data_IF_802757416116
#
_entry.id   IF_802757416116
#
_cell.length_a   1.000
_cell.length_b   1.000
_cell.length_c   1.000
_cell.angle_alpha   90.00
_cell.angle_beta   90.00
_cell.angle_gamma   90.00
#
_symmetry.space_group_name_H-M   'P 1'
#
loop_
_entity.id
_entity.type
_entity.pdbx_description
1 polymer ?
#
# COMPACT_ATOMS: atom_id res chain seq x y z
N UNK A 1 -35.44 15.36 -5.66
CA UNK A 1 -36.01 14.38 -6.54
C UNK A 1 -35.55 15.13 -7.54
N UNK A 2 -35.30 14.60 -8.80
CA UNK A 2 -34.93 15.54 -10.13
C UNK A 2 -35.83 14.57 -11.39
N UNK A 3 -36.63 15.16 -11.73
CA UNK A 3 -37.37 15.65 -13.15
C UNK A 3 -36.49 14.58 -14.64
N UNK A 4 -36.22 13.58 -14.64
CA UNK A 4 -35.33 12.84 -15.90
C UNK A 4 -35.84 12.44 -16.62
N UNK A 5 -35.67 11.94 -18.00
CA UNK A 5 -36.47 11.54 -19.24
C UNK A 5 -36.14 10.09 -18.75
N UNK A 6 -37.17 8.85 -18.29
CA UNK A 6 -36.89 7.58 -17.94
C UNK A 6 -37.55 6.82 -19.53
N UNK A 7 -36.46 5.81 -20.33
CA UNK A 7 -36.77 4.72 -20.89
C UNK A 7 -36.46 3.59 -20.33
N UNK A 8 -37.95 2.44 -20.33
CA UNK A 8 -38.27 1.54 -19.74
C UNK A 8 -38.38 0.51 -20.83
N UNK A 9 -37.00 -0.43 -21.27
CA UNK A 9 -36.95 -1.59 -21.96
C UNK A 9 -37.69 -2.91 -20.96
N UNK A 10 -39.04 -3.03 -21.96
CA UNK A 10 -39.32 -4.06 -21.49
C UNK A 10 -40.03 -3.99 -20.16
N UNK A 11 -40.40 -5.31 -19.68
CA UNK A 11 -40.66 -5.50 -18.08
C UNK A 11 -39.35 -5.57 -17.19
N UNK A 12 -38.21 -5.16 -17.85
CA UNK A 12 -36.59 -5.91 -17.04
C UNK A 12 -35.98 -4.81 -16.55
N UNK A 13 -36.04 -3.92 -17.49
CA UNK A 13 -34.75 -2.38 -17.14
C UNK A 13 -35.29 -1.20 -17.40
N UNK A 14 -35.02 -0.19 -16.52
CA UNK A 14 -35.18 0.97 -16.82
C UNK A 14 -33.86 2.02 -17.14
N UNK A 15 -33.58 3.08 -18.01
CA UNK A 15 -32.45 3.51 -18.36
C UNK A 15 -32.64 5.30 -18.34
N UNK A 16 -31.99 5.94 -17.64
CA UNK A 16 -31.85 7.06 -17.61
C UNK A 16 -30.28 7.73 -18.09
N UNK A 17 -29.90 8.49 -19.13
CA UNK A 17 -29.16 9.94 -18.93
C UNK A 17 -27.55 8.83 -18.99
N UNK A 18 -27.60 7.29 -19.61
CA UNK A 18 -26.15 6.39 -19.62
C UNK A 18 -26.29 5.57 -18.16
N UNK A 19 -27.23 5.58 -16.99
CA UNK A 19 -27.43 4.81 -15.95
C UNK A 19 -28.39 3.98 -15.73
N UNK A 20 -28.08 2.86 -15.73
CA UNK A 20 -29.60 1.74 -14.73
C UNK A 20 -30.06 2.29 -13.44
N UNK A 21 -31.20 2.30 -13.89
CA UNK A 21 -32.29 2.63 -12.81
C UNK A 21 -33.40 1.17 -12.37
N UNK A 22 -33.46 0.98 -11.10
CA UNK A 22 -34.51 0.21 -10.35
C UNK A 22 -35.52 1.25 -9.60
N UNK A 23 -37.10 0.40 -9.98
CA UNK A 23 -38.24 1.04 -9.39
C UNK A 23 -37.98 1.02 -7.94
N UNK A 24 -37.84 2.01 -7.23
CA UNK A 24 -38.21 1.65 -5.71
C UNK A 24 -39.86 1.59 -5.16
N UNK A 25 -40.64 0.52 -5.27
CA UNK A 25 -41.88 0.74 -5.32
C UNK A 25 -42.49 0.85 -3.86
N UNK A 26 -41.63 1.41 -2.73
CA UNK A 26 -42.18 1.76 -1.22
C UNK A 26 -42.08 2.94 -1.56
N UNK A 27 -41.16 3.94 -2.60
CA UNK A 27 -40.95 4.83 -2.34
C UNK A 27 -42.17 5.74 -3.86
N UNK A 28 -42.37 4.94 -4.93
CA UNK A 28 -42.97 4.98 -5.55
C UNK A 28 -42.01 6.24 -6.98
N UNK A 29 -40.95 5.75 -6.79
CA UNK A 29 -40.07 6.66 -8.05
C UNK A 29 -38.62 5.66 -8.45
N UNK A 30 -38.07 5.88 -9.61
CA UNK A 30 -37.45 5.63 -9.85
C UNK A 30 -36.09 6.07 -9.13
N UNK A 31 -35.08 5.00 -8.72
CA UNK A 31 -33.33 5.51 -8.44
C UNK A 31 -32.77 4.88 -9.29
N UNK A 32 -31.44 5.53 -8.80
CA UNK A 32 -30.30 4.92 -9.43
C UNK A 32 -29.55 4.04 -8.92
N UNK A 33 -29.06 2.90 -9.42
CA UNK A 33 -28.60 1.86 -8.80
C UNK A 33 -27.38 1.98 -7.73
N UNK A 34 -27.07 1.86 -6.78
CA UNK A 34 -25.90 1.75 -5.87
C UNK A 34 -24.35 1.89 -6.44
N UNK A 35 -24.14 1.16 -7.80
CA UNK A 35 -22.98 1.05 -8.63
C UNK A 35 -23.61 1.03 -10.18
N UNK A 36 -23.02 1.28 -10.97
CA UNK A 36 -23.33 1.01 -12.31
C UNK A 36 -22.83 0.13 -13.01
N UNK A 37 -23.31 -0.84 -13.70
CA UNK A 37 -22.74 -1.96 -14.01
C UNK A 37 -21.00 -1.50 -14.97
N UNK A 38 -20.56 -2.57 -15.17
CA UNK A 38 -18.84 -2.15 -16.37
C UNK A 38 -19.79 -1.77 -17.42
N UNK A 39 -18.50 -0.51 -18.32
CA UNK A 39 -18.96 0.42 -19.38
C UNK A 39 -19.25 0.00 -20.15
N UNK A 40 -19.62 -1.06 -20.68
CA UNK A 40 -19.69 -1.92 -21.82
C UNK A 40 -21.83 -2.38 -21.64
N UNK A 41 -21.59 -2.27 -20.56
CA UNK A 41 -23.19 -2.28 -20.70
C UNK A 41 -24.32 -0.91 -20.52
N UNK A 42 -23.07 -0.03 -19.61
CA UNK A 42 -23.98 1.44 -19.70
C UNK A 42 -23.60 2.58 -21.07
N UNK A 43 -22.56 1.47 -21.86
CA UNK A 43 -22.37 2.74 -23.09
C UNK A 43 -23.13 2.55 -24.24
N UNK A 44 -23.92 1.47 -24.23
CA UNK A 44 -25.28 1.44 -25.10
C UNK A 44 -26.78 1.78 -24.91
N UNK A 45 -26.64 2.99 -23.66
CA UNK A 45 -28.27 3.02 -22.87
C UNK A 45 -28.42 4.58 -23.24
N UNK A 46 -27.70 5.40 -23.75
CA UNK A 46 -27.73 6.68 -24.08
C UNK A 46 -28.37 6.37 -25.58
N UNK A 47 -27.82 5.14 -26.55
CA UNK A 47 -28.28 5.04 -28.18
C UNK A 47 -29.89 4.84 -27.74
N UNK A 48 -30.26 4.68 -26.99
CA UNK A 48 -31.91 3.63 -26.50
C UNK A 48 -32.69 4.95 -26.76
N UNK A 49 -32.23 6.30 -26.52
CA UNK A 49 -33.21 7.50 -26.82
C UNK A 49 -32.95 7.99 -28.16
N UNK A 50 -32.06 7.18 -28.71
CA UNK A 50 -32.07 8.09 -30.39
C UNK A 50 -32.73 7.22 -31.07
N UNK A 51 -33.58 7.61 -31.57
CA UNK A 51 -34.32 6.85 -33.00
C UNK A 51 -33.85 6.48 -33.76
N UNK A 52 -32.82 7.21 -34.46
CA UNK A 52 -31.66 6.87 -36.04
C UNK A 52 -30.77 5.97 -35.25
N UNK A 53 -30.32 5.13 -34.49
CA UNK A 53 -29.87 4.12 -34.28
C UNK A 53 -30.05 3.04 -33.81
N UNK A 54 -31.54 2.96 -34.68
CA UNK A 54 -31.93 1.03 -34.42
C UNK A 54 -31.21 -0.04 -35.82
N UNK A 55 -31.09 -0.73 -35.20
CA UNK A 55 -30.87 -1.30 -34.11
C UNK A 55 -29.91 -1.62 -32.75
N UNK A 56 -30.54 -0.89 -31.05
CA UNK A 56 -29.34 -0.80 -30.13
C UNK A 56 -29.14 -2.18 -30.02
N UNK A 57 -27.77 -2.46 -29.73
CA UNK A 57 -27.83 -3.84 -28.49
C UNK A 57 -27.65 -3.14 -27.28
N UNK A 58 -28.23 -3.54 -26.60
CA UNK A 58 -28.99 -3.62 -25.35
C UNK A 58 -28.79 -4.79 -24.44
N UNK A 59 -28.29 -4.55 -23.48
CA UNK A 59 -28.28 -5.58 -22.20
C UNK A 59 -28.71 -5.49 -21.32
N UNK A 60 -30.04 -6.93 -21.44
CA UNK A 60 -31.33 -6.98 -20.54
C UNK A 60 -30.58 -8.26 -19.56
N UNK A 61 -31.29 -7.81 -18.07
CA UNK A 61 -30.97 -8.75 -17.24
C UNK A 61 -32.90 -9.44 -16.88
N UNK A 62 -33.35 -10.48 -17.46
CA UNK A 62 -34.49 -10.92 -16.99
C UNK A 62 -35.03 -10.97 -15.28
N UNK A 63 -33.81 -11.61 -14.76
CA UNK A 63 -34.04 -12.33 -13.74
C UNK A 63 -34.84 -11.69 -12.51
N UNK A 64 -35.72 -12.21 -11.46
CA UNK A 64 -36.71 -11.80 -10.86
C UNK A 64 -37.43 -11.45 -10.81
N UNK A 65 -38.96 -11.76 -10.11
CA UNK A 65 -40.13 -10.84 -10.66
C UNK A 65 -40.27 -9.88 -11.07
N UNK A 66 -39.42 -8.22 -11.20
CA UNK A 66 -39.36 -7.34 -11.98
C UNK A 66 -38.20 -7.16 -12.61
N UNK A 67 -37.43 -8.40 -13.22
CA UNK A 67 -36.13 -7.85 -14.43
C UNK A 67 -35.37 -7.46 -13.28
N UNK A 68 -33.53 -7.80 -13.31
CA UNK A 68 -32.69 -6.77 -12.78
C UNK A 68 -31.92 -7.17 -11.50
N UNK A 69 -32.51 -8.60 -10.99
CA UNK A 69 -32.06 -8.83 -9.98
C UNK A 69 -30.65 -9.69 -9.31
N UNK A 70 -29.96 -9.97 -10.39
CA UNK A 70 -28.37 -10.33 -10.87
C UNK A 70 -28.20 -8.99 -10.94
N UNK A 71 -28.53 -7.94 -11.87
CA UNK A 71 -27.42 -6.58 -12.05
C UNK A 71 -27.75 -6.03 -10.97
N UNK A 72 -28.77 -5.96 -9.77
CA UNK A 72 -28.65 -5.14 -8.67
C UNK A 72 -27.53 -6.32 -7.61
N UNK A 73 -27.75 -7.45 -7.61
CA UNK A 73 -26.84 -8.35 -6.94
C UNK A 73 -24.89 -7.87 -7.52
N UNK A 74 -24.52 -8.21 -8.73
CA UNK A 74 -23.52 -8.00 -9.08
C UNK A 74 -23.17 -6.55 -8.67
N UNK A 75 -23.61 -5.75 -8.95
CA UNK A 75 -23.57 -3.47 -8.33
C UNK A 75 -23.50 -3.68 -6.87
N UNK A 76 -23.73 -4.50 -5.76
CA UNK A 76 -24.04 -4.51 -4.69
C UNK A 76 -22.74 -5.07 -4.04
N UNK A 77 -21.64 -5.45 -5.23
CA UNK A 77 -19.88 -5.96 -5.00
C UNK A 77 -19.78 -4.77 -4.58
N UNK A 78 -19.37 -4.14 -3.40
CA UNK A 78 -18.40 -3.12 -3.20
C UNK A 78 -17.27 -2.85 -4.42
N UNK A 79 -16.87 -2.31 -4.87
CA UNK A 79 -16.12 -1.78 -5.99
C UNK A 79 -14.24 -1.56 -4.61
N UNK A 80 -13.41 -1.53 -4.99
CA UNK A 80 -11.61 -1.68 -4.69
C UNK A 80 -11.46 -0.07 -3.35
N UNK A 81 -12.51 0.87 -3.87
CA UNK A 81 -12.61 2.29 -3.35
C UNK A 81 -13.54 1.91 -1.60
N UNK A 82 -14.66 1.02 -2.12
CA UNK A 82 -15.65 1.06 -0.77
C UNK A 82 -15.08 -0.19 -0.16
N UNK A 83 -14.57 -1.09 -0.64
CA UNK A 83 -13.87 -2.17 0.02
C UNK A 83 -13.18 -1.79 0.94
N UNK A 84 -11.88 -0.53 1.07
CA UNK A 84 -11.30 0.32 1.93
C UNK A 84 -11.86 0.97 3.22
N UNK A 85 -13.53 1.45 2.86
CA UNK A 85 -14.23 1.90 3.91
C UNK A 85 -14.87 0.87 4.81
N UNK A 86 -14.79 -0.55 4.43
CA UNK A 86 -15.41 -1.06 4.69
C UNK A 86 -14.46 -1.77 6.14
N UNK A 87 -13.16 -1.17 6.05
CA UNK A 87 -12.28 -2.14 7.11
C UNK A 87 -12.63 -1.24 8.73
N UNK A 88 -12.90 -0.64 8.82
CA UNK A 88 -13.20 0.49 9.81
C UNK A 88 -12.23 0.85 9.99
N UNK A 89 -11.57 1.41 11.51
CA UNK A 89 -10.84 2.41 12.31
C UNK A 89 -9.67 1.52 11.82
N UNK A 90 -9.60 0.19 12.21
CA UNK A 90 -8.33 -1.03 11.87
C UNK A 90 -7.83 -0.47 10.73
N UNK A 91 -8.84 -0.88 9.13
CA UNK A 91 -8.37 -0.48 7.96
C UNK A 91 -7.36 0.78 7.37
N UNK A 92 -8.17 2.07 8.23
CA UNK A 92 -7.61 3.32 8.24
C UNK A 92 -6.52 3.50 8.72
N UNK A 93 -6.26 2.46 10.02
CA UNK A 93 -4.44 2.54 10.67
C UNK A 93 -3.73 2.02 9.46
N UNK A 94 -4.21 0.56 8.69
CA UNK A 94 -3.52 -0.03 7.58
C UNK A 94 -2.89 0.59 6.74
N UNK A 95 -3.65 1.07 6.30
CA UNK A 95 -3.69 1.85 4.44
C UNK A 95 -2.82 3.62 5.13
N UNK A 96 -3.81 3.86 6.13
CA UNK A 96 -2.93 5.69 6.39
C UNK A 96 -1.56 5.69 7.26
N UNK A 97 -1.78 4.75 8.49
CA UNK A 97 -0.58 4.57 9.47
C UNK A 97 0.63 4.18 8.59
N UNK A 98 0.27 3.19 8.60
CA UNK A 98 1.29 1.92 8.30
C UNK A 98 1.78 2.07 7.25
N UNK A 99 0.72 2.34 6.50
CA UNK A 99 0.71 2.09 4.25
C UNK A 99 1.39 2.98 4.18
N UNK A 100 0.70 4.65 4.18
CA UNK A 100 1.49 5.84 3.41
C UNK A 100 2.52 6.29 4.43
N UNK A 101 2.61 5.94 5.94
CA UNK A 101 3.51 6.20 6.62
C UNK A 101 4.99 5.61 6.47
N UNK A 102 4.66 3.97 5.94
CA UNK A 102 5.84 3.55 5.87
C UNK A 102 6.35 3.73 4.56
N UNK A 103 5.49 3.94 3.87
CA UNK A 103 6.01 4.21 2.20
C UNK A 103 6.86 5.97 2.11
N UNK A 104 6.20 6.90 3.01
CA UNK A 104 6.76 8.28 2.97
C UNK A 104 8.56 7.69 4.08
N UNK A 105 8.22 7.19 5.00
CA UNK A 105 9.90 6.59 5.59
C UNK A 105 10.70 5.73 4.62
N UNK A 106 9.96 4.96 3.86
CA UNK A 106 10.95 4.40 2.78
C UNK A 106 11.61 5.22 1.77
N UNK A 107 10.88 5.93 1.53
CA UNK A 107 11.15 7.10 0.59
C UNK A 107 12.48 8.08 0.72
N UNK A 108 12.06 8.91 2.57
CA UNK A 108 12.85 9.47 2.78
C UNK A 108 14.37 8.72 2.85
N UNK A 109 14.07 7.31 3.42
CA UNK A 109 15.48 6.89 3.79
C UNK A 109 15.94 6.32 2.67
N UNK A 110 15.69 6.06 1.97
CA UNK A 110 15.90 5.95 0.40
C UNK A 110 16.93 7.00 -0.30
N UNK A 111 16.59 7.95 0.23
CA UNK A 111 17.23 9.39 -0.33
C UNK A 111 18.73 9.53 0.35
N UNK A 112 18.06 9.87 1.72
CA UNK A 112 19.58 9.71 2.32
C UNK A 112 20.37 8.78 2.54
N UNK A 113 20.72 7.60 2.13
CA UNK A 113 20.81 6.31 1.87
C UNK A 113 21.66 6.45 0.43
N UNK A 114 20.88 7.25 -0.61
CA UNK A 114 21.57 7.22 -1.74
C UNK A 114 22.55 8.58 -1.69
N UNK A 115 22.14 9.69 -0.54
CA UNK A 115 22.70 10.94 -0.51
C UNK A 115 24.55 10.77 0.02
N UNK A 116 24.48 9.70 1.10
CA UNK A 116 25.50 8.43 2.14
C UNK A 116 26.40 7.81 0.83
N UNK A 117 25.70 7.29 0.25
CA UNK A 117 26.50 6.87 -1.35
C UNK A 117 26.89 7.41 -2.11
N UNK A 118 26.66 8.38 -2.84
CA UNK A 118 27.05 9.28 -3.65
C UNK A 118 27.99 9.91 -3.17
N UNK A 119 27.82 10.36 -1.96
CA UNK A 119 29.44 10.91 -0.92
C UNK A 119 30.64 10.05 -1.20
N UNK A 120 30.37 8.56 -0.42
CA UNK A 120 31.28 7.67 -0.52
C UNK A 120 31.98 7.05 -1.37
N UNK A 121 31.38 7.27 -2.63
CA UNK A 121 31.23 6.93 -4.19
C UNK A 121 32.57 8.36 -4.63
N UNK A 122 32.06 9.37 -4.13
CA UNK A 122 32.72 10.68 -4.85
C UNK A 122 34.34 10.67 -3.91
N UNK A 123 34.09 10.45 -2.56
CA UNK A 123 36.03 10.10 -2.15
C UNK A 123 36.39 8.93 -2.70
N UNK A 124 36.11 7.92 -3.55
CA UNK A 124 36.59 7.13 -3.96
C UNK A 124 37.71 7.50 -4.67
N UNK A 125 37.00 8.70 -6.02
CA UNK A 125 37.54 9.11 -7.38
C UNK A 125 38.52 9.80 -6.23
N UNK A 126 38.37 11.02 -4.96
CA UNK A 126 39.29 11.92 -4.64
C UNK A 126 40.62 12.07 -4.59
N UNK A 127 41.25 12.92 -4.74
CA UNK A 127 42.70 12.80 -4.40
C UNK A 127 42.81 13.23 -2.92
N UNK A 128 42.26 14.05 -2.04
CA UNK A 128 42.20 14.80 -0.98
C UNK A 128 40.25 13.97 0.24
N UNK A 129 41.05 13.57 1.28
CA UNK A 129 40.32 13.28 1.93
C UNK A 129 38.92 14.01 2.36
N UNK A 130 37.96 13.98 2.46
CA UNK A 130 36.66 14.76 3.44
C UNK A 130 35.91 14.37 4.04
N UNK A 131 35.51 14.91 5.42
CA UNK A 131 34.87 14.56 6.93
C UNK A 131 33.40 14.66 6.28
N UNK A 132 32.93 14.86 5.51
CA UNK A 132 31.44 15.17 5.08
C UNK A 132 30.82 13.45 4.59
N UNK A 133 31.53 12.46 4.36
CA UNK A 133 31.28 11.25 4.26
C UNK A 133 32.05 10.40 5.09
N UNK A 134 31.02 9.49 5.29
CA UNK A 134 31.87 8.21 6.71
C UNK A 134 32.97 7.41 6.04
N UNK A 135 33.53 7.23 4.41
CA UNK A 135 33.90 6.99 4.19
C UNK A 135 35.31 7.81 4.53
N UNK A 136 35.37 8.90 4.22
CA UNK A 136 36.26 9.81 4.22
C UNK A 136 36.92 10.14 6.08
N UNK A 137 36.10 10.01 6.46
CA UNK A 137 36.46 9.97 8.11
C UNK A 137 36.90 8.92 8.80
N UNK A 138 36.59 7.65 8.08
CA UNK A 138 37.11 6.69 8.97
C UNK A 138 38.84 6.68 8.09
N UNK A 139 39.25 7.11 7.02
CA UNK A 139 40.57 6.86 5.96
C UNK A 139 40.85 8.14 7.20
N UNK A 140 40.55 9.35 7.19
CA UNK A 140 41.29 10.25 7.99
C UNK A 140 42.28 9.83 9.36
N UNK A 141 41.68 8.51 9.98
CA UNK A 141 41.90 8.24 11.29
C UNK A 141 43.99 7.93 10.51
N UNK A 142 44.03 6.78 9.44
CA UNK A 142 45.13 6.76 9.06
C UNK A 142 46.40 8.33 8.69
N UNK A 143 45.45 9.06 8.24
CA UNK A 143 46.34 10.01 7.96
C UNK A 143 46.85 11.00 9.38
N UNK A 144 45.88 11.12 10.60
CA UNK A 144 45.72 11.73 11.80
C UNK A 144 47.55 10.57 12.78
N UNK A 145 47.24 9.79 11.72
CA UNK A 145 47.86 8.90 12.86
C UNK A 145 49.67 7.73 11.84
N UNK A 146 50.08 8.99 11.52
CA UNK A 146 51.31 8.49 10.79
C UNK A 146 51.99 7.62 10.94
N UNK A 147 52.52 7.68 12.56
CA UNK A 147 53.41 6.65 13.08
C UNK A 147 52.55 5.60 13.68
N UNK A 148 51.24 5.06 13.60
CA UNK A 148 50.91 3.79 14.65
C UNK A 148 51.10 2.86 13.36
N UNK A 149 51.63 1.45 14.13
CA UNK A 149 51.60 0.23 13.30
C UNK A 149 50.43 -0.13 12.34
N UNK A 150 50.28 -1.01 11.48
CA UNK A 150 49.13 -1.29 11.01
C UNK A 150 47.70 -1.91 11.60
N UNK A 151 48.52 -2.54 12.51
CA UNK A 151 47.27 -2.92 13.62
C UNK A 151 46.76 -2.41 14.98
N UNK A 152 47.04 -0.92 15.15
CA UNK A 152 46.94 -0.30 15.77
C UNK A 152 45.69 0.55 14.95
N UNK A 153 45.87 0.76 13.54
CA UNK A 153 45.18 1.74 12.48
C UNK A 153 43.83 1.01 12.19
N UNK A 154 44.18 -0.42 11.68
CA UNK A 154 42.77 -1.25 11.54
C UNK A 154 41.91 -1.39 12.82
N UNK A 155 42.75 -1.34 13.97
CA UNK A 155 41.54 -1.58 15.57
C UNK A 155 40.58 -0.13 15.50
N UNK A 156 41.73 1.10 15.06
CA UNK A 156 41.06 2.38 15.45
C UNK A 156 40.10 2.88 14.12
N UNK A 157 40.45 2.53 12.60
CA UNK A 157 39.39 2.40 11.63
C UNK A 157 37.59 1.44 11.97
N UNK A 158 38.60 0.32 12.59
CA UNK A 158 37.32 -0.42 13.13
C UNK A 158 36.43 -0.12 13.76
N UNK A 159 36.54 0.98 15.02
CA UNK A 159 36.42 1.47 15.79
C UNK A 159 35.28 2.77 15.36
N UNK A 160 35.98 2.90 14.40
CA UNK A 160 35.13 4.39 13.20
C UNK A 160 34.18 3.76 12.95
N UNK A 161 34.07 2.97 11.93
CA UNK A 161 33.24 2.10 11.82
C UNK A 161 31.93 2.07 12.34
N UNK A 162 32.41 0.84 13.54
CA UNK A 162 31.17 0.71 14.82
C UNK A 162 30.62 2.15 14.56
N UNK A 163 31.46 3.13 14.90
CA UNK A 163 30.69 4.59 14.74
C UNK A 163 29.93 5.53 14.24
N UNK A 164 30.14 5.08 12.88
CA UNK A 164 29.04 5.47 11.93
C UNK A 164 27.75 4.17 11.37
N UNK A 165 28.50 3.02 11.49
CA UNK A 165 27.51 2.05 11.12
C UNK A 165 25.87 2.36 11.88
N UNK A 166 25.25 3.60 13.49
CA UNK A 166 24.27 3.29 13.30
C UNK A 166 23.55 4.39 12.35
N UNK A 167 24.40 5.38 12.17
CA UNK A 167 24.11 6.58 10.94
C UNK A 167 23.58 5.67 9.69
N UNK A 168 23.84 4.75 9.35
CA UNK A 168 23.99 3.76 7.52
C UNK A 168 22.46 2.90 7.95
N UNK A 169 22.74 2.41 9.39
CA UNK A 169 21.38 1.52 9.38
C UNK A 169 20.13 2.05 10.36
N UNK A 170 20.29 3.34 10.69
CA UNK A 170 19.28 4.19 11.28
C UNK A 170 18.01 4.06 10.49
N UNK A 171 16.65 3.65 11.25
CA UNK A 171 15.27 3.38 11.26
C UNK A 171 15.25 2.33 10.13
N UNK A 172 15.65 1.84 9.23
CA UNK A 172 15.77 0.94 8.19
C UNK A 172 14.76 -0.18 9.09
N UNK A 173 14.99 -0.38 10.21
CA UNK A 173 14.56 -1.51 11.51
C UNK A 173 13.04 -0.84 11.44
N UNK A 174 12.40 -0.26 11.29
CA UNK A 174 11.44 0.30 11.53
C UNK A 174 10.08 -0.11 10.41
N UNK A 175 10.96 0.21 8.71
CA UNK A 175 10.37 -0.45 7.38
C UNK A 175 9.66 -1.75 7.64
N UNK A 176 10.96 -2.36 8.34
CA UNK A 176 11.10 -3.93 8.49
C UNK A 176 9.62 -4.38 9.65
N UNK A 177 9.62 -3.79 10.83
CA UNK A 177 8.61 -3.72 11.72
C UNK A 177 7.00 -3.40 11.40
N UNK A 178 7.22 -2.38 10.01
CA UNK A 178 5.78 -2.29 9.76
C UNK A 178 5.40 -3.22 8.55
N UNK A 179 6.31 -4.39 8.23
CA UNK A 179 5.87 -5.00 6.94
C UNK A 179 5.51 -6.54 8.21
N UNK A 180 6.31 -6.70 9.29
CA UNK A 180 5.30 -7.55 10.23
C UNK A 180 4.20 -7.46 11.24
N UNK A 181 4.16 -6.18 11.14
CA UNK A 181 3.27 -5.81 12.37
C UNK A 181 1.73 -5.54 11.50
N UNK A 182 2.16 -4.92 10.03
CA UNK A 182 0.72 -5.09 9.05
C UNK A 182 -0.07 -5.97 9.04
N UNK A 183 0.16 -7.31 8.87
CA UNK A 183 -0.32 -8.61 8.85
C UNK A 183 -1.13 -8.68 9.95
N UNK A 184 -0.29 -8.47 11.29
CA UNK A 184 -0.56 -8.93 12.85
C UNK A 184 -1.95 -7.82 12.88
N UNK A 185 -2.10 -6.90 12.59
CA UNK A 185 -3.31 -5.92 12.68
C UNK A 185 -4.20 -5.87 11.88
N UNK A 186 -4.26 -6.81 10.70
CA UNK A 186 -5.27 -7.23 9.67
C UNK A 186 -5.60 -8.55 10.58
N UNK A 187 -5.18 -9.16 11.71
CA UNK A 187 -5.64 -9.97 12.17
C UNK A 187 -6.49 -9.25 13.30
N UNK A 188 -5.95 -8.73 14.12
CA UNK A 188 -6.71 -8.20 14.92
C UNK A 188 -7.86 -7.47 14.47
N UNK A 189 -8.24 -6.99 13.66
CA UNK A 189 -9.31 -6.87 12.65
C UNK A 189 -10.46 -7.52 12.51
N UNK A 190 -9.65 -8.75 12.09
CA UNK A 190 -10.77 -10.05 11.86
C UNK A 190 -11.54 -10.31 13.22
N UNK A 191 -10.54 -10.16 14.11
CA UNK A 191 -11.31 -10.71 15.80
C UNK A 191 -12.23 -9.64 16.13
N UNK A 192 -11.78 -8.01 15.50
CA UNK A 192 -12.68 -7.10 16.00
C UNK A 192 -14.48 -7.55 15.21
N UNK A 193 -14.17 -7.51 13.62
CA UNK A 193 -15.45 -7.78 12.55
C UNK A 193 -15.99 -9.41 13.26
N UNK A 194 -15.28 -9.90 13.93
CA UNK A 194 -16.11 -11.63 14.55
C UNK A 194 -16.80 -10.73 16.01
N UNK A 195 -16.43 -10.28 16.41
CA UNK A 195 -17.25 -10.07 17.79
C UNK A 195 -18.01 -8.74 17.30
N UNK A 196 -17.71 -8.21 16.61
CA UNK A 196 -19.38 -7.09 16.14
C UNK A 196 -20.56 -8.07 15.46
N UNK A 197 -19.89 -8.99 14.61
CA UNK A 197 -20.80 -10.59 14.23
C UNK A 197 -21.61 -10.65 15.26
N UNK A 198 -21.24 -11.80 16.10
CA UNK A 198 -21.43 -11.89 17.44
C UNK A 198 -22.64 -11.09 18.49
N UNK A 199 -22.00 -9.88 18.27
CA UNK A 199 -22.93 -9.00 19.31
C UNK A 199 -24.71 -8.49 18.12
N UNK A 200 -24.15 -8.63 16.56
CA UNK A 200 -25.24 -8.75 16.12
C UNK A 200 -26.21 -9.79 15.89
N UNK A 201 -25.79 -10.50 16.06
CA UNK A 201 -26.64 -11.86 16.34
C UNK A 201 -27.38 -12.23 17.81
N UNK A 202 -26.63 -11.54 18.71
CA UNK A 202 -27.53 -12.02 19.91
C UNK A 202 -28.21 -10.67 19.89
N UNK A 203 -27.95 -9.28 19.53
CA UNK A 203 -29.19 -9.00 19.45
C UNK A 203 -30.13 -8.53 18.65
N UNK A 204 -30.21 -9.45 17.42
CA UNK A 204 -31.15 -8.94 16.46
C UNK A 204 -31.78 -10.69 15.96
N UNK A 205 -31.01 -11.47 16.83
CA UNK A 205 -31.18 -12.89 16.10
C UNK A 205 -30.33 -13.37 14.58
N UNK A 206 -30.76 -14.37 14.11
CA UNK A 206 -30.27 -14.97 12.74
C UNK A 206 -31.33 -14.68 11.36
N UNK A 207 -31.97 -13.26 12.06
CA UNK A 207 -33.79 -13.00 11.12
C UNK A 207 -33.16 -11.94 10.39
N UNK A 208 -31.80 -11.14 10.47
CA UNK A 208 -31.26 -10.32 9.47
C UNK A 208 -29.56 -10.52 8.94
N UNK A 209 -29.79 -11.29 7.66
CA UNK A 209 -28.16 -11.88 7.39
C UNK A 209 -27.28 -10.74 7.02
N UNK A 210 -28.06 -9.35 6.44
CA UNK A 210 -27.42 -8.47 5.78
C UNK A 210 -26.34 -7.88 7.06
N UNK A 211 -27.24 -7.45 8.19
CA UNK A 211 -26.49 -6.88 9.04
C UNK A 211 -25.09 -7.70 9.90
N UNK A 212 -25.47 -9.07 9.30
CA UNK A 212 -24.11 -10.22 9.74
C UNK A 212 -23.02 -10.32 8.71
N UNK A 213 -23.55 -10.24 7.64
CA UNK A 213 -22.62 -9.93 6.19
C UNK A 213 -21.80 -8.52 6.68
N UNK A 214 -22.08 -7.82 7.08
CA UNK A 214 -21.36 -6.79 7.33
C UNK A 214 -19.83 -6.85 8.17
N UNK A 215 -20.56 -7.54 9.16
CA UNK A 215 -19.40 -7.81 10.25
C UNK A 215 -17.94 -8.97 9.69
N UNK A 216 -18.41 -9.74 8.97
CA UNK A 216 -17.39 -10.85 8.25
C UNK A 216 -16.79 -10.14 7.17
N UNK A 217 -17.38 -9.10 6.33
CA UNK A 217 -16.65 -8.11 5.45
C UNK A 217 -16.05 -7.71 6.09
N UNK A 218 -15.98 -6.53 7.46
CA UNK A 218 -14.53 -5.72 7.90
C UNK A 218 -13.96 -7.09 8.25
N UNK A 219 -14.33 -7.84 8.44
CA UNK A 219 -12.83 -8.76 9.01
C UNK A 219 -11.89 -9.57 7.87
N UNK A 220 -12.64 -9.50 6.69
CA UNK A 220 -12.18 -10.25 5.33
C UNK A 220 -11.06 -8.94 4.42
N UNK A 221 -11.59 -8.03 4.56
CA UNK A 221 -11.26 -7.06 4.74
C UNK A 221 -9.78 -6.05 4.87
N UNK A 222 -9.93 -6.27 6.31
CA UNK A 222 -8.48 -5.87 7.12
C UNK A 222 -7.60 -6.95 7.05
N UNK A 223 -7.79 -7.80 7.38
CA UNK A 223 -7.02 -8.99 6.76
C UNK A 223 -6.25 -8.58 5.32
N UNK A 224 -6.67 -8.67 4.11
CA UNK A 224 -6.62 -8.24 2.91
C UNK A 224 -5.45 -6.82 2.95
N UNK A 225 -6.00 -6.12 3.34
CA UNK A 225 -5.00 -4.68 3.68
C UNK A 225 -4.02 -5.00 4.05
N UNK A 226 -4.32 -5.44 5.11
CA UNK A 226 -2.96 -6.01 5.89
C UNK A 226 -1.74 -6.70 4.85
N UNK A 227 -2.62 -7.95 4.59
CA UNK A 227 -1.23 -8.40 3.61
C UNK A 227 -0.89 -7.24 2.20
N UNK A 228 -1.82 -6.46 1.65
CA UNK A 228 -1.60 -5.47 0.81
C UNK A 228 -0.35 -4.70 1.32
N UNK A 229 -0.39 -3.96 2.48
CA UNK A 229 0.79 -3.43 2.88
C UNK A 229 2.14 -3.99 3.47
N UNK A 230 2.07 -5.15 3.76
CA UNK A 230 2.95 -5.99 4.14
C UNK A 230 3.80 -6.62 3.23
N UNK A 231 3.57 -7.04 2.30
CA UNK A 231 4.16 -7.68 0.93
C UNK A 231 5.03 -6.51 0.44
N UNK A 232 4.71 -5.64 -0.18
CA UNK A 232 5.52 -4.34 -0.59
C UNK A 232 6.34 -3.88 0.24
N UNK A 233 6.24 -3.22 1.58
CA UNK A 233 7.21 -3.31 2.73
C UNK A 233 8.17 -4.12 3.36
N UNK A 234 7.81 -5.32 3.01
CA UNK A 234 9.18 -6.65 2.84
C UNK A 234 10.38 -6.49 1.82
N UNK A 235 9.37 -5.92 1.02
CA UNK A 235 10.74 -5.68 -0.65
C UNK A 235 11.28 -4.34 -0.02
N UNK A 236 10.62 -3.35 0.30
CA UNK A 236 11.21 -1.76 0.49
C UNK A 236 12.25 -2.10 2.10
N UNK A 237 11.74 -2.91 2.74
CA UNK A 237 12.79 -3.10 3.83
C UNK A 237 14.08 -3.88 3.48
N UNK A 238 13.71 -4.82 2.51
CA UNK A 238 15.56 -5.55 1.90
C UNK A 238 15.79 -4.68 0.72
N UNK A 239 15.66 -4.18 0.48
CA UNK A 239 16.25 -3.21 -0.48
C UNK A 239 16.94 -2.52 0.33
N UNK A 240 16.36 -1.23 1.56
CA UNK A 240 16.95 -0.54 2.28
C UNK A 240 18.21 -1.33 3.30
N UNK A 241 18.01 -2.68 3.51
CA UNK A 241 19.05 -3.13 4.47
C UNK A 241 19.76 -3.58 3.32
N UNK A 242 19.81 -3.84 2.11
CA UNK A 242 21.30 -4.24 0.79
C UNK A 242 21.44 -2.93 0.73
N UNK A 243 20.88 -1.69 0.81
CA UNK A 243 21.84 -0.33 0.57
C UNK A 243 22.56 0.10 1.61
N UNK A 244 22.16 -0.12 2.77
CA UNK A 244 23.32 0.15 4.04
C UNK A 244 24.45 -0.79 3.90
N UNK A 245 24.04 -2.33 3.53
CA UNK A 245 25.03 -3.31 3.82
C UNK A 245 26.33 -2.94 2.82
N UNK A 246 25.87 -2.76 1.50
CA UNK A 246 26.99 -2.32 0.24
C UNK A 246 27.63 -1.25 1.02
N UNK A 247 27.12 0.11 1.79
CA UNK A 247 27.81 1.47 1.77
C UNK A 247 28.84 1.02 3.14
N UNK A 248 28.38 -0.13 3.68
CA UNK A 248 29.21 -0.58 4.91
C UNK A 248 30.36 -1.52 3.98
N UNK A 249 30.17 -2.38 3.30
CA UNK A 249 31.46 -3.01 2.86
C UNK A 249 32.29 -2.45 2.12
N UNK A 250 31.91 -1.14 1.28
CA UNK A 250 32.60 -0.50 0.52
C UNK A 250 33.49 0.25 1.74
N UNK A 251 32.57 0.85 2.55
CA UNK A 251 33.67 1.64 3.90
C UNK A 251 35.13 0.38 4.50
N UNK A 252 34.73 -1.04 4.76
CA UNK A 252 35.41 -1.77 5.37
C UNK A 252 36.28 -2.01 3.73
N UNK A 253 35.81 -2.18 3.11
CA UNK A 253 36.82 -2.99 1.99
C UNK A 253 38.12 -1.71 1.65
N UNK A 254 37.59 -0.30 1.89
CA UNK A 254 38.89 0.88 1.63
C UNK A 254 39.17 0.36 2.88
N UNK A 255 39.15 0.50 3.86
CA UNK A 255 40.03 0.95 5.38
C UNK A 255 41.20 -0.59 5.02
N UNK A 256 40.16 -2.11 4.87
CA UNK A 256 41.58 -2.69 5.28
C UNK A 256 42.35 -2.73 4.15
N UNK A 257 42.11 -2.25 2.50
CA UNK A 257 42.93 -1.80 1.31
C UNK A 257 44.29 -0.73 1.78
N UNK A 258 43.61 0.08 2.68
CA UNK A 258 44.54 1.50 2.79
C UNK A 258 45.46 0.88 4.49
N UNK A 259 45.08 0.09 5.19
CA UNK A 259 45.54 -1.02 6.41
C UNK A 259 46.91 -2.05 5.76
N UNK A 260 46.46 -2.44 4.50
CA UNK A 260 47.32 -3.25 3.67
C UNK A 260 48.53 -2.48 2.74
N UNK A 261 48.27 -1.25 2.12
CA UNK A 261 49.15 -0.70 1.48
C UNK A 261 50.32 -0.06 2.37
N UNK A 262 49.85 0.49 3.60
CA UNK A 262 50.83 0.73 4.81
C UNK A 262 51.48 -0.62 5.29
N UNK A 263 51.16 -1.53 5.28
CA UNK A 263 51.82 -2.96 5.75
C UNK A 263 52.91 -3.64 4.68
N UNK A 264 52.82 -2.79 3.64
CA UNK A 264 53.97 -3.21 1.95
C UNK A 264 54.81 -2.23 2.63
N UNK A 265 54.88 -1.28 3.03
CA UNK A 265 55.64 0.19 2.82
C UNK A 265 56.90 -0.10 4.23
#
# INVERSE_FOLDING_TARGET
>A
VESREVVRVGVFNAVSDGDYLSYAATRGMYEELPSQPAGRYTATTSDVFDADEFPVQFAVDPTGPQGGSYLASLISMPGWGERTTQGGIVGYIILYVLGLGGLALFVWRLYALREIRSAVDAQLGASSLSLDNPLGRVLKIAEDNPKANTETIELKMAEQILTERPSIEKLNWLVKLISIVSPLMGLFGTIIGMIITFQMITLFGTGDPKTMAEGISIALVTTWLGLAVAIPMTFMAAILSNYSKGILETIEEQSIGMAAERSEK
#
